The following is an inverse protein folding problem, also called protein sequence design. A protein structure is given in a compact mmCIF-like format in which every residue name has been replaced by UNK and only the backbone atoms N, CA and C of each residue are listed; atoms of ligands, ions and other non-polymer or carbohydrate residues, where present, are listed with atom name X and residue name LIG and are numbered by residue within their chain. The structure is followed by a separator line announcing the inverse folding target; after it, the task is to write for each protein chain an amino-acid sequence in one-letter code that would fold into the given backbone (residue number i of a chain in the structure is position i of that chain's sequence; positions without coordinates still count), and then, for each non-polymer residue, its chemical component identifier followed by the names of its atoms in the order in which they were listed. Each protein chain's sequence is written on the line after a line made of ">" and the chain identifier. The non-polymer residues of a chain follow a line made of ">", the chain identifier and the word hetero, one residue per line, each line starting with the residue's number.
data_IF_027306535591
#
_entry.id   IF_027306535591
#
_cell.length_a   1.000
_cell.length_b   1.000
_cell.length_c   1.000
_cell.angle_alpha   90.00
_cell.angle_beta   90.00
_cell.angle_gamma   90.00
#
_symmetry.space_group_name_H-M   'P 1'
#
loop_
_entity.id
_entity.type
_entity.pdbx_description
1 polymer ?
#
# COMPACT_ATOMS: atom_id res chain seq x y z
N UNK A 1 -33.74 22.77 -5.50
CA UNK A 1 -33.01 21.35 -5.46
C UNK A 1 -31.45 21.16 -5.71
N UNK A 2 -30.75 20.63 -5.22
CA UNK A 2 -29.32 19.87 -5.04
C UNK A 2 -27.72 20.80 -5.18
N UNK A 3 -27.70 20.92 -4.26
CA UNK A 3 -26.42 20.62 -4.05
C UNK A 3 -25.68 19.87 -2.87
N UNK A 4 -25.68 18.79 -3.10
CA UNK A 4 -25.12 17.45 -2.28
C UNK A 4 -23.74 17.39 -2.41
N UNK A 5 -23.47 18.43 -1.78
CA UNK A 5 -21.55 18.56 -1.36
C UNK A 5 -21.06 17.07 -1.09
N UNK A 6 -20.64 16.65 -2.34
CA UNK A 6 -19.29 15.23 -2.68
C UNK A 6 -18.79 15.28 -1.53
N UNK A 7 -19.28 14.63 0.14
CA UNK A 7 -18.20 14.56 1.03
C UNK A 7 -17.57 13.07 0.92
N UNK A 8 -16.80 13.10 0.06
CA UNK A 8 -15.96 11.83 -0.24
C UNK A 8 -14.70 11.95 -1.02
N UNK A 9 -14.01 13.15 -1.41
CA UNK A 9 -12.47 13.92 -1.01
C UNK A 9 -11.57 13.16 -0.19
N UNK A 10 -11.42 12.18 -0.38
CA UNK A 10 -10.27 11.29 0.26
C UNK A 10 -9.11 12.84 -0.38
N UNK A 11 -8.53 13.56 0.46
CA UNK A 11 -7.68 14.52 -0.15
C UNK A 11 -6.55 13.55 -0.96
N UNK A 12 -6.58 13.51 -2.08
CA UNK A 12 -5.46 13.18 -3.08
C UNK A 12 -3.88 13.01 -2.78
N UNK A 13 -3.57 11.83 -1.91
CA UNK A 13 -1.94 11.74 -1.40
C UNK A 13 -1.35 11.73 -2.47
N UNK A 14 -0.35 12.94 -2.59
CA UNK A 14 0.53 13.36 -3.76
C UNK A 14 2.36 13.58 -3.55
N UNK A 15 2.70 13.61 -2.22
CA UNK A 15 3.69 13.40 -1.34
C UNK A 15 3.87 12.48 -0.47
N UNK A 16 5.48 12.25 -0.45
CA UNK A 16 5.98 11.40 0.68
C UNK A 16 5.27 11.61 2.06
N UNK A 17 4.99 12.38 2.68
CA UNK A 17 4.73 13.29 3.52
C UNK A 17 3.28 12.99 3.78
N UNK A 18 2.51 13.20 3.03
CA UNK A 18 1.22 12.83 2.71
C UNK A 18 0.66 10.60 3.14
N UNK A 19 2.17 10.05 2.52
CA UNK A 19 1.83 8.91 3.27
C UNK A 19 2.20 8.82 4.58
N UNK A 20 3.44 9.22 5.11
CA UNK A 20 4.00 8.97 5.92
C UNK A 20 3.05 9.34 7.34
N UNK A 21 2.10 10.79 7.05
CA UNK A 21 1.44 11.46 8.67
C UNK A 21 0.33 10.43 8.61
N UNK A 22 -0.08 9.73 7.86
CA UNK A 22 -1.44 9.28 7.72
C UNK A 22 -1.63 7.53 6.89
N UNK A 23 -1.16 6.82 8.65
CA UNK A 23 -1.11 5.25 8.18
C UNK A 23 -2.07 4.45 8.37
N UNK A 24 -3.20 4.49 7.38
CA UNK A 24 -4.74 4.03 7.60
C UNK A 24 -4.37 2.29 7.02
N UNK A 25 -3.31 2.08 6.36
CA UNK A 25 -3.15 0.59 5.83
C UNK A 25 -2.49 -0.07 7.02
N UNK A 26 -1.95 0.06 8.23
CA UNK A 26 -1.65 -0.19 9.01
C UNK A 26 -2.61 -1.64 9.92
N UNK A 27 -1.81 -2.77 10.45
CA UNK A 27 -2.45 -4.12 10.73
C UNK A 27 -1.58 -4.50 11.83
N UNK A 28 -2.44 -5.41 12.77
CA UNK A 28 -2.01 -6.14 13.29
C UNK A 28 -2.79 -7.21 14.11
N UNK A 29 -2.56 -8.51 13.80
CA UNK A 29 -3.31 -9.71 13.99
C UNK A 29 -4.67 -9.68 13.66
N UNK A 30 -4.82 -9.09 12.34
CA UNK A 30 -6.23 -9.37 11.82
C UNK A 30 -6.84 -11.15 11.81
N UNK A 31 -7.45 -11.19 12.40
CA UNK A 31 -8.40 -12.13 11.85
C UNK A 31 -9.50 -12.60 10.73
N UNK A 32 -9.47 -13.35 9.87
CA UNK A 32 -9.84 -14.20 8.58
C UNK A 32 -8.94 -13.41 7.52
N UNK A 33 -8.18 -12.91 7.95
CA UNK A 33 -7.17 -12.10 6.54
C UNK A 33 -5.81 -13.34 6.51
N UNK A 34 -5.69 -13.70 5.25
CA UNK A 34 -4.77 -14.56 4.86
C UNK A 34 -3.02 -13.40 5.85
N UNK A 35 -2.10 -14.22 5.95
CA UNK A 35 -0.95 -13.88 6.47
C UNK A 35 0.42 -14.01 5.84
N UNK A 36 1.15 -13.46 5.61
CA UNK A 36 2.85 -13.54 4.71
C UNK A 36 3.44 -12.46 5.22
N UNK A 37 5.11 -13.21 5.14
CA UNK A 37 6.07 -12.27 5.33
C UNK A 37 6.72 -12.40 4.25
N UNK A 38 7.83 -11.11 4.22
CA UNK A 38 8.72 -10.58 3.34
C UNK A 38 9.65 -9.90 3.92
N UNK A 39 10.74 -11.03 3.75
CA UNK A 39 12.07 -10.25 3.93
C UNK A 39 12.72 -9.42 3.38
N UNK A 40 13.11 -8.01 4.00
CA UNK A 40 13.93 -7.26 3.18
C UNK A 40 15.15 -7.12 4.05
N UNK A 41 16.00 -6.76 3.15
CA UNK A 41 17.32 -6.11 3.58
C UNK A 41 17.11 -5.14 5.25
N UNK A 42 16.29 -4.35 5.18
CA UNK A 42 15.55 -3.53 6.47
C UNK A 42 14.58 -4.26 7.53
N UNK A 43 14.02 -5.08 7.34
CA UNK A 43 13.79 -5.74 8.17
C UNK A 43 12.45 -6.75 7.68
N UNK A 44 11.69 -7.23 8.87
CA UNK A 44 10.32 -8.09 8.25
C UNK A 44 9.16 -7.59 8.02
N UNK A 45 8.46 -7.35 6.54
CA UNK A 45 7.46 -6.69 6.66
C UNK A 45 6.44 -7.80 6.89
N UNK A 46 5.23 -7.78 7.63
CA UNK A 46 4.16 -8.63 7.78
C UNK A 46 2.97 -8.38 6.46
N UNK A 47 2.34 -8.91 5.89
CA UNK A 47 0.94 -8.61 5.29
C UNK A 47 -0.08 -9.61 5.98
N UNK A 48 -1.03 -8.78 5.50
CA UNK A 48 -2.40 -9.45 6.09
C UNK A 48 -3.56 -9.29 4.39
N UNK A 49 -4.06 -9.94 4.12
CA UNK A 49 -4.93 -9.88 3.20
C UNK A 49 -5.59 -10.99 2.75
N UNK A 50 -7.39 -10.15 2.48
CA UNK A 50 -8.42 -10.89 1.77
C UNK A 50 -9.25 -10.48 1.00
N UNK A 51 -9.32 -11.53 -0.09
CA UNK A 51 -10.51 -10.79 -1.48
C UNK A 51 -11.71 -11.40 -0.63
N UNK A 52 -12.62 -10.28 -1.05
CA UNK A 52 -14.18 -10.21 -0.93
C UNK A 52 -14.76 -9.58 -2.11
N UNK A 53 -15.62 -9.82 -2.64
CA UNK A 53 -16.12 -9.15 -3.54
C UNK A 53 -16.29 -9.04 -4.91
N UNK A 54 -14.67 -9.40 -5.41
CA UNK A 54 -13.80 -9.08 -6.22
C UNK A 54 -12.62 -7.97 -5.81
N UNK A 55 -12.56 -7.16 -5.07
CA UNK A 55 -11.53 -6.64 -4.46
C UNK A 55 -10.50 -7.13 -3.15
N UNK A 56 -9.51 -6.35 -3.19
CA UNK A 56 -8.23 -6.94 -2.26
C UNK A 56 -8.49 -5.97 -1.09
N UNK A 57 -8.40 -6.37 -0.16
CA UNK A 57 -8.56 -5.91 1.30
C UNK A 57 -6.95 -6.33 1.56
N UNK A 58 -6.13 -5.17 1.86
CA UNK A 58 -4.59 -5.28 2.10
C UNK A 58 -4.32 -4.79 3.16
N UNK A 59 -3.54 -4.90 4.35
CA UNK A 59 -3.04 -4.64 5.38
C UNK A 59 -0.84 -4.93 5.72
N UNK A 60 -1.06 -4.29 6.16
CA UNK A 60 0.78 -4.07 6.82
C UNK A 60 1.04 -3.81 7.87
N UNK A 61 2.51 -4.70 8.31
CA UNK A 61 2.55 -4.26 9.89
C UNK A 61 4.40 -4.26 9.36
N UNK A 62 5.09 -3.10 9.46
CA UNK A 62 6.08 -2.98 9.80
C UNK A 62 7.42 -2.48 10.43
N UNK A 63 8.33 -2.57 11.29
CA UNK A 63 9.31 -2.28 11.91
C UNK A 63 9.91 -0.99 11.10
N UNK A 64 10.12 -1.35 10.07
CA UNK A 64 11.27 -0.81 8.83
C UNK A 64 10.76 0.52 8.94
N UNK A 65 11.94 1.52 8.12
CA UNK A 65 12.03 2.68 7.86
C UNK A 65 11.30 3.46 6.84
N UNK A 66 11.16 4.89 6.91
CA UNK A 66 10.05 5.44 6.35
C UNK A 66 10.00 5.17 4.70
N UNK A 67 11.03 4.63 4.17
CA UNK A 67 10.70 4.72 3.01
C UNK A 67 9.77 3.37 2.27
N UNK A 68 10.17 2.45 3.59
CA UNK A 68 9.57 1.38 3.02
C UNK A 68 7.70 1.41 3.66
N UNK A 69 7.53 2.54 4.61
CA UNK A 69 6.03 2.89 5.22
C UNK A 69 5.31 3.48 4.25
N UNK A 70 6.37 4.34 3.70
CA UNK A 70 5.50 5.06 2.54
C UNK A 70 4.94 4.34 1.35
N UNK A 71 6.28 3.08 0.54
CA UNK A 71 5.51 2.21 -0.46
C UNK A 71 4.51 1.86 -0.06
N UNK A 72 4.03 0.75 0.99
CA UNK A 72 3.40 -0.04 1.92
C UNK A 72 2.26 1.01 2.04
N UNK A 73 2.07 2.23 2.64
CA UNK A 73 1.33 2.42 2.88
C UNK A 73 0.41 2.93 1.31
N UNK A 74 1.49 3.74 0.40
CA UNK A 74 0.74 3.81 -1.18
C UNK A 74 0.56 2.69 -1.61
N UNK A 75 0.97 1.47 -1.97
CA UNK A 75 0.16 0.54 -2.84
C UNK A 75 -0.63 0.06 -1.84
N UNK A 76 -1.13 -0.43 -0.99
CA UNK A 76 -2.02 -0.41 -0.31
C UNK A 76 -3.58 0.13 -0.25
N UNK A 77 -2.98 1.39 -0.20
CA UNK A 77 -4.07 2.31 -0.76
C UNK A 77 -4.51 2.13 -2.27
N UNK A 78 -3.69 2.03 -3.62
CA UNK A 78 -4.12 1.75 -4.59
C UNK A 78 -4.77 0.35 -5.26
N UNK A 79 -3.92 -0.36 -4.20
CA UNK A 79 -4.91 -2.33 -4.09
C UNK A 79 -6.09 -1.81 -3.61
N UNK A 80 -6.79 -1.70 -2.51
CA UNK A 80 -7.43 -1.26 -1.82
C UNK A 80 -8.54 -0.66 -2.95
N UNK A 81 -8.26 0.30 -3.32
CA UNK A 81 -9.28 1.45 -3.95
C UNK A 81 -9.29 0.49 -5.76
N UNK A 82 -8.61 -0.57 -6.36
CA UNK A 82 -8.62 -1.05 -7.37
C UNK A 82 -7.63 -0.15 -8.39
N UNK A 83 -6.75 0.51 -7.91
CA UNK A 83 -5.87 1.90 -8.85
C UNK A 83 -5.14 1.26 -9.72
N UNK A 84 -4.11 -0.06 -9.34
CA UNK A 84 -3.11 -0.91 -9.37
C UNK A 84 -3.53 -2.15 -9.73
N UNK A 85 -3.05 -3.10 -10.53
CA UNK A 85 -3.44 -3.98 -11.27
C UNK A 85 -2.68 -5.58 -10.53
N UNK A 86 -1.22 -4.80 -11.26
CA UNK A 86 0.27 -5.38 -10.76
C UNK A 86 1.50 -4.34 -10.01
N UNK A 87 2.23 -5.00 -10.58
CA UNK A 87 3.66 -4.12 -9.77
C UNK A 87 4.05 -3.42 -10.58
N UNK A 88 3.97 -3.26 -12.30
CA UNK A 88 4.48 -2.27 -12.79
C UNK A 88 4.13 -0.58 -12.65
N UNK A 89 2.48 -0.95 -13.05
CA UNK A 89 1.75 0.01 -12.47
C UNK A 89 1.97 0.73 -10.94
N UNK A 90 1.75 0.14 -10.62
CA UNK A 90 2.21 0.49 -8.79
C UNK A 90 4.06 0.98 -9.19
N UNK A 91 4.74 0.48 -9.67
CA UNK A 91 5.97 1.34 -9.74
C UNK A 91 5.83 2.85 -10.26
N UNK A 92 5.25 2.62 -11.38
CA UNK A 92 5.15 3.57 -12.15
C UNK A 92 4.73 5.30 -11.59
N UNK A 93 3.16 4.52 -10.46
CA UNK A 93 2.62 5.77 -9.70
C UNK A 93 3.88 5.77 -8.63
N UNK A 94 4.41 5.27 -8.25
CA UNK A 94 5.15 5.76 -7.06
C UNK A 94 6.29 6.49 -7.41
N UNK A 95 6.91 6.63 -8.71
CA UNK A 95 7.40 7.89 -8.99
C UNK A 95 7.02 8.67 -9.07
N UNK A 96 6.14 9.03 -9.47
CA UNK A 96 4.61 10.19 -8.94
C UNK A 96 5.19 10.74 -7.89
N UNK A 97 5.21 10.40 -6.77
CA UNK A 97 5.03 10.47 -5.28
C UNK A 97 6.04 11.69 -5.12
N UNK A 98 5.34 13.15 -5.13
CA UNK A 98 6.32 13.94 -4.79
C UNK A 98 7.82 14.17 -3.66
N UNK A 99 8.67 13.95 -3.35
CA UNK A 99 9.29 13.99 -2.43
C UNK A 99 9.72 12.29 -1.91
N UNK A 100 9.82 11.41 -2.89
CA UNK A 100 10.07 10.07 -2.89
C UNK A 100 11.00 9.61 -3.51
N UNK A 101 11.64 8.56 -3.18
CA UNK A 101 12.54 8.12 -4.32
C UNK A 101 12.12 6.39 -4.55
N UNK A 102 12.00 6.50 -5.45
CA UNK A 102 11.99 4.80 -5.41
C UNK A 102 13.63 3.95 -6.33
N UNK A 103 13.68 3.07 -4.98
CA UNK A 103 15.06 2.35 -4.84
C UNK A 103 14.72 0.88 -5.48
N UNK A 104 16.02 -0.02 -6.04
CA UNK A 104 15.72 -1.32 -5.83
C UNK A 104 14.84 -2.36 -4.90
N UNK A 105 15.51 -1.95 -3.88
CA UNK A 105 14.75 -2.45 -2.93
C UNK A 105 13.19 -2.02 -2.58
N UNK A 106 12.63 -0.96 -2.85
CA UNK A 106 11.27 -0.61 -3.11
C UNK A 106 11.00 -1.31 -4.30
N UNK A 107 10.87 -1.22 -5.46
CA UNK A 107 10.77 -2.07 -6.51
C UNK A 107 10.40 -3.64 -6.00
N UNK A 108 11.46 -4.31 -5.66
CA UNK A 108 11.86 -5.60 -4.85
C UNK A 108 10.39 -5.85 -4.00
N UNK A 109 10.72 -4.71 -3.09
CA UNK A 109 8.98 -5.03 -2.14
C UNK A 109 7.77 -4.55 -3.13
N UNK A 110 7.88 -4.37 -3.72
CA UNK A 110 6.53 -4.37 -4.23
C UNK A 110 5.93 -5.58 -5.01
N UNK A 111 7.22 -6.27 -5.90
CA UNK A 111 7.12 -6.95 -6.90
C UNK A 111 6.55 -8.47 -5.72
N UNK A 112 7.41 -8.47 -4.22
CA UNK A 112 7.11 -9.29 -3.48
C UNK A 112 5.83 -9.20 -2.96
N UNK A 113 5.58 -7.84 -2.39
CA UNK A 113 3.92 -7.89 -2.22
C UNK A 113 2.89 -8.58 -3.52
N UNK A 114 3.37 -7.55 -4.56
CA UNK A 114 2.34 -8.22 -5.74
C UNK A 114 2.08 -9.99 -6.07
N UNK A 115 3.00 -10.86 -5.44
CA UNK A 115 3.12 -12.14 -6.10
C UNK A 115 2.37 -12.77 -4.48
N UNK A 116 2.22 -12.45 -3.24
CA UNK A 116 1.29 -13.16 -2.25
C UNK A 116 -0.16 -12.67 -2.30
N UNK A 117 -0.41 -11.40 -2.86
CA UNK A 117 -1.84 -11.39 -2.81
C UNK A 117 -2.46 -12.19 -4.07
N UNK A 118 -1.81 -12.83 -4.77
CA UNK A 118 -2.65 -12.99 -6.07
C UNK A 118 -3.22 -14.59 -5.53
N UNK A 119 -2.96 -15.21 -5.32
CA UNK A 119 -3.90 -15.99 -4.35
C UNK A 119 -5.41 -16.24 -4.15
#
# INVERSE_FOLDING_TARGET
>A
MQKIDNCCNSKKRISALDFLMNQKYTGRNIEGYNTDLIKTPKGIVKLYWKKEGGKIDIRYSSPTCFTTRIALEAICEWICNGEVKNYREAIEKLYEIKGYKVTEDVKNLVYEVFMRIRE
#
